data_IF_569597948126
#
_entry.id   IF_569597948126
#
_cell.length_a   1.000
_cell.length_b   1.000
_cell.length_c   1.000
_cell.angle_alpha   90.00
_cell.angle_beta   90.00
_cell.angle_gamma   90.00
#
_symmetry.space_group_name_H-M   'P 1'
#
loop_
_entity.id
_entity.type
_entity.pdbx_description
1 polymer ?
#
# COMPACT_ATOMS: atom_id res chain seq x y z
N UNK A 1 6.70 -3.77 -18.77
CA UNK A 1 5.57 -2.37 -18.34
C UNK A 1 5.84 -2.54 -16.41
N UNK A 2 6.78 -1.44 -16.15
CA UNK A 2 7.21 -0.66 -14.77
C UNK A 2 5.24 -0.40 -14.10
N UNK A 3 5.26 -1.18 -13.15
CA UNK A 3 3.96 -0.81 -12.89
C UNK A 3 4.63 0.74 -11.88
N UNK A 4 4.63 1.31 -11.96
CA UNK A 4 4.33 2.79 -11.18
C UNK A 4 3.20 3.06 -10.72
N UNK A 5 2.93 2.55 -9.17
CA UNK A 5 2.32 3.01 -8.29
C UNK A 5 2.20 4.10 -7.82
N UNK A 6 1.01 4.92 -8.00
CA UNK A 6 1.04 6.50 -6.98
C UNK A 6 0.45 6.03 -5.30
N UNK A 7 1.08 6.40 -4.24
CA UNK A 7 0.17 6.58 -2.97
C UNK A 7 -0.79 6.40 -3.12
N UNK A 8 -1.60 6.76 -3.47
CA UNK A 8 -3.63 6.87 -3.66
C UNK A 8 -3.88 5.74 -3.91
N UNK A 9 -3.07 5.12 -5.33
CA UNK A 9 -3.27 3.68 -5.81
C UNK A 9 -3.34 2.38 -5.47
N UNK A 10 -2.60 2.93 -4.31
CA UNK A 10 -2.25 1.41 -3.36
C UNK A 10 -3.08 1.85 -2.55
N UNK A 11 -3.37 2.85 -1.52
CA UNK A 11 -4.48 3.25 -1.08
C UNK A 11 -5.91 2.48 -1.33
N UNK A 12 -6.13 2.97 -2.63
CA UNK A 12 -7.30 2.58 -3.43
C UNK A 12 -7.96 1.14 -3.17
N UNK A 13 -6.61 0.45 -4.09
CA UNK A 13 -6.82 -0.84 -4.01
C UNK A 13 -6.53 -1.79 -2.71
N UNK A 14 -5.85 -0.85 -1.55
CA UNK A 14 -5.62 -1.78 -0.45
C UNK A 14 -7.50 -2.00 0.00
N UNK A 15 -8.00 -0.39 -0.22
CA UNK A 15 -9.40 -0.38 0.37
C UNK A 15 -10.42 -1.59 -0.28
N UNK A 16 -10.13 -1.41 -1.69
CA UNK A 16 -11.08 -2.65 -2.01
C UNK A 16 -10.65 -4.00 -1.88
N UNK A 17 -9.46 -4.51 -1.31
CA UNK A 17 -8.81 -5.82 -0.96
C UNK A 17 -9.39 -5.32 0.67
N UNK A 18 -10.19 -4.42 1.27
CA UNK A 18 -11.10 -4.74 2.84
C UNK A 18 -9.85 -4.41 3.66
N UNK A 19 -9.04 -3.47 3.52
CA UNK A 19 -8.24 -2.84 4.47
C UNK A 19 -9.08 -1.66 5.04
N UNK A 20 -8.87 -1.10 6.64
CA UNK A 20 -9.20 -0.38 7.12
C UNK A 20 -8.35 1.08 7.44
N UNK A 21 -8.21 2.25 6.93
CA UNK A 21 -7.65 3.57 7.35
C UNK A 21 -7.44 4.17 6.17
N UNK A 22 -6.55 4.93 5.73
CA UNK A 22 -5.17 4.89 6.36
C UNK A 22 -5.41 5.61 7.75
N UNK A 23 -4.45 4.94 8.85
CA UNK A 23 -4.66 5.74 10.20
C UNK A 23 -3.45 6.63 10.37
N UNK A 24 -3.55 7.83 10.00
CA UNK A 24 -2.48 9.09 10.21
C UNK A 24 -1.90 8.89 11.50
N UNK A 25 -0.38 8.25 11.39
CA UNK A 25 0.45 8.60 12.47
C UNK A 25 1.99 9.44 11.95
N UNK A 26 2.03 10.35 12.46
CA UNK A 26 2.95 11.32 12.27
C UNK A 26 3.69 11.15 10.85
N UNK A 27 4.82 9.98 10.65
CA UNK A 27 5.60 9.84 9.69
C UNK A 27 5.03 8.74 8.47
N UNK A 28 3.60 7.75 8.75
CA UNK A 28 3.94 6.70 7.89
C UNK A 28 2.28 6.46 8.37
N UNK A 29 1.48 6.64 7.13
CA UNK A 29 0.08 6.45 7.03
C UNK A 29 0.18 4.43 7.54
N UNK A 30 -0.90 3.94 8.20
CA UNK A 30 -0.94 2.71 8.37
C UNK A 30 -2.27 2.21 7.69
N UNK A 31 -2.42 1.22 7.07
CA UNK A 31 -3.66 0.38 7.21
C UNK A 31 -3.62 -0.68 7.76
N UNK A 32 -5.00 -1.13 8.21
CA UNK A 32 -5.15 -2.04 8.74
C UNK A 32 -6.15 -3.43 8.47
N UNK A 33 -6.09 -5.07 8.05
CA UNK A 33 -7.01 -5.87 7.66
C UNK A 33 -6.84 -7.01 8.52
N UNK A 34 -8.28 -7.31 9.32
CA UNK A 34 -8.21 -8.35 10.21
C UNK A 34 -6.44 -8.72 10.97
N UNK A 35 -6.12 -7.94 11.94
CA UNK A 35 -4.74 -7.99 12.61
C UNK A 35 -3.74 -8.14 12.05
N UNK A 36 -3.57 -7.90 10.56
CA UNK A 36 -2.60 -7.38 9.68
C UNK A 36 -2.15 -6.02 9.28
N UNK A 37 -1.62 -5.12 9.38
CA UNK A 37 -1.09 -4.15 9.53
C UNK A 37 0.16 -3.65 8.27
N UNK A 38 -0.05 -2.91 7.45
CA UNK A 38 0.82 -2.24 6.15
C UNK A 38 0.94 -0.91 6.52
N UNK A 39 2.48 -0.83 6.38
CA UNK A 39 2.73 0.71 5.82
C UNK A 39 2.73 1.37 4.88
N UNK A 40 1.93 2.33 4.58
CA UNK A 40 2.07 3.38 3.59
C UNK A 40 3.69 4.28 3.56
N UNK A 41 4.33 4.32 2.66
CA UNK A 41 5.31 5.06 2.88
C UNK A 41 4.73 6.28 2.02
N UNK A 42 5.05 7.39 2.81
CA UNK A 42 5.23 8.42 2.50
C UNK A 42 6.42 9.31 2.13
N UNK A 43 6.47 10.09 0.86
CA UNK A 43 7.58 10.63 0.32
C UNK A 43 7.62 12.27 1.04
N UNK A 44 8.49 12.53 1.52
CA UNK A 44 8.59 13.87 2.21
C UNK A 44 8.45 14.91 1.55
N UNK A 45 7.54 15.77 1.02
CA UNK A 45 7.40 16.97 0.41
C UNK A 45 7.45 17.03 -1.14
N UNK A 46 7.26 15.94 -1.79
CA UNK A 46 6.78 15.52 -3.12
C UNK A 46 5.81 14.57 -3.55
N UNK A 47 4.68 15.49 -3.67
CA UNK A 47 2.96 14.63 -3.49
C UNK A 47 3.12 13.07 -4.61
N UNK A 48 4.44 12.46 -5.46
CA UNK A 48 4.27 11.48 -6.06
C UNK A 48 5.68 10.63 -5.84
N UNK A 49 5.30 9.21 -5.38
CA UNK A 49 5.94 8.47 -4.28
C UNK A 49 5.74 7.04 -5.45
N UNK A 50 6.96 6.90 -6.49
CA UNK A 50 6.64 5.53 -7.58
C UNK A 50 7.18 4.76 -6.55
N UNK A 51 6.26 3.80 -6.40
CA UNK A 51 6.13 2.90 -5.49
C UNK A 51 7.02 2.16 -6.55
N UNK A 52 8.14 1.39 -6.80
CA UNK A 52 8.69 0.31 -7.30
C UNK A 52 7.79 -0.65 -7.01
N UNK A 53 7.84 -1.63 -8.06
CA UNK A 53 7.59 -3.05 -7.65
C UNK A 53 8.04 -4.02 -6.24
N UNK A 54 9.51 -3.96 -6.48
CA UNK A 54 9.93 -4.48 -4.92
C UNK A 54 9.22 -3.64 -3.87
N UNK A 55 8.90 -2.73 -3.55
CA UNK A 55 8.59 -1.84 -2.39
C UNK A 55 7.15 -2.36 -2.40
N UNK A 56 6.07 -2.47 -3.42
CA UNK A 56 4.94 -3.32 -3.62
C UNK A 56 5.22 -4.58 -2.83
N UNK A 57 5.48 -5.21 -2.98
CA UNK A 57 5.69 -6.60 -2.58
C UNK A 57 5.90 -6.72 -1.25
N UNK A 58 7.04 -5.74 -1.02
CA UNK A 58 7.16 -5.89 0.64
C UNK A 58 6.34 -5.66 1.25
N UNK A 59 5.50 -4.53 0.92
CA UNK A 59 4.30 -4.26 1.28
C UNK A 59 2.98 -4.59 1.60
N UNK A 60 2.71 -5.44 0.66
CA UNK A 60 1.77 -6.75 0.35
C UNK A 60 1.97 -7.70 1.07
N UNK A 61 3.12 -7.96 1.19
CA UNK A 61 3.72 -9.54 2.05
C UNK A 61 3.52 -9.12 3.20
N UNK A 62 3.57 -7.75 4.07
CA UNK A 62 3.50 -7.61 5.58
C UNK A 62 1.84 -7.74 5.70
N UNK A 63 0.94 -7.22 4.35
CA UNK A 63 -0.33 -7.22 4.76
C UNK A 63 -1.18 -8.49 4.81
N UNK A 64 -0.05 -9.60 4.44
CA UNK A 64 -0.04 -11.40 4.13
C UNK A 64 -1.28 -11.04 2.62
N UNK A 65 -1.32 -9.95 1.72
CA UNK A 65 -2.29 -9.59 0.70
C UNK A 65 -0.59 -10.73 -0.45
N UNK A 66 -1.62 -11.32 -1.70
CA UNK A 66 -0.46 -11.90 -2.57
C UNK A 66 -0.68 -11.31 -3.63
N UNK A 67 0.55 -11.50 -4.54
CA UNK A 67 0.73 -10.98 -5.93
C UNK A 67 -0.45 -11.21 -6.51
N UNK A 68 -1.46 -12.50 -6.79
CA UNK A 68 -2.41 -12.96 -7.49
C UNK A 68 -3.39 -12.03 -6.95
N UNK A 69 -3.78 -11.77 -5.50
CA UNK A 69 -4.97 -11.14 -5.06
C UNK A 69 -4.68 -9.55 -5.49
N UNK A 70 -3.78 -9.21 -5.69
CA UNK A 70 -3.42 -7.57 -6.03
C UNK A 70 -3.49 -7.40 -7.33
N UNK A 71 -3.60 -8.83 -8.36
CA UNK A 71 -3.18 -8.54 -10.05
C UNK A 71 -4.72 -8.70 -10.55
N UNK A 72 -5.46 -9.78 -9.68
CA UNK A 72 -6.97 -9.94 -9.54
C UNK A 72 -8.37 -8.81 -9.80
N UNK A 73 -7.86 -7.53 -8.71
CA UNK A 73 -8.33 -6.69 -8.40
C UNK A 73 -7.92 -5.38 -9.09
#
# INVERSE_FOLDING_TARGET
MGAHCSERHLVDKLRDLGFEGPVPGGHHKKMTRDGKTVAIPNTHGSGQLDICAKLLFKILREGGVTKDEWRQN
#
